data_IF_920981197279
#
_entry.id   IF_920981197279
#
_cell.length_a   1.000
_cell.length_b   1.000
_cell.length_c   1.000
_cell.angle_alpha   90.00
_cell.angle_beta   90.00
_cell.angle_gamma   90.00
#
_symmetry.space_group_name_H-M   'P 1'
#
loop_
_entity.id
_entity.type
_entity.pdbx_description
1 polymer ?
#
# COMPACT_ATOMS: atom_id res chain seq x y z
N UNK A 1 37.50 -12.91 -66.71
CA UNK A 1 37.52 -12.51 -65.81
C UNK A 1 35.74 -12.69 -64.97
N UNK A 2 35.77 -14.04 -64.33
CA UNK A 2 34.26 -14.16 -63.59
C UNK A 2 34.39 -13.33 -62.00
N UNK A 3 33.37 -12.34 -62.11
CA UNK A 3 32.77 -11.71 -60.68
C UNK A 3 32.16 -12.95 -60.21
N UNK A 4 32.52 -13.19 -58.74
CA UNK A 4 31.77 -14.18 -58.14
C UNK A 4 31.05 -12.51 -56.90
N UNK A 5 29.53 -13.06 -57.02
CA UNK A 5 28.66 -11.82 -55.91
C UNK A 5 28.32 -12.95 -54.75
N UNK A 6 29.27 -12.30 -53.65
CA UNK A 6 28.63 -13.04 -52.47
C UNK A 6 27.47 -12.11 -52.13
N UNK A 7 26.68 -12.98 -51.53
CA UNK A 7 25.42 -13.28 -50.93
C UNK A 7 25.42 -13.20 -49.64
N UNK A 8 25.38 -11.77 -48.89
CA UNK A 8 25.42 -11.39 -47.20
C UNK A 8 23.52 -12.12 -47.15
N UNK A 9 23.73 -13.04 -46.32
CA UNK A 9 22.05 -12.96 -45.53
C UNK A 9 21.76 -13.03 -44.33
N UNK A 10 21.23 -11.48 -44.29
CA UNK A 10 21.33 -11.25 -43.19
C UNK A 10 20.23 -11.65 -42.03
N UNK A 11 20.67 -12.70 -41.17
CA UNK A 11 19.32 -13.32 -40.22
C UNK A 11 18.72 -12.58 -39.39
N UNK A 12 17.55 -12.23 -39.82
CA UNK A 12 16.72 -11.00 -38.84
C UNK A 12 16.60 -11.64 -37.30
N UNK A 13 17.10 -11.50 -36.38
CA UNK A 13 16.94 -12.07 -34.56
C UNK A 13 15.21 -11.24 -34.54
N UNK A 14 14.62 -12.22 -34.53
CA UNK A 14 13.36 -11.33 -33.72
C UNK A 14 13.29 -11.64 -32.07
N UNK A 15 13.33 -10.55 -31.48
CA UNK A 15 13.56 -10.65 -29.89
C UNK A 15 11.80 -11.90 -29.70
N UNK A 16 11.89 -12.76 -29.02
CA UNK A 16 11.19 -13.54 -28.25
C UNK A 16 10.81 -12.64 -27.18
N UNK A 17 9.95 -11.86 -27.05
CA UNK A 17 8.89 -11.64 -26.51
C UNK A 17 8.47 -12.98 -25.05
N UNK A 18 8.86 -13.09 -23.59
CA UNK A 18 8.49 -13.91 -23.03
C UNK A 18 7.62 -13.24 -22.00
N UNK A 19 6.19 -13.48 -22.51
CA UNK A 19 5.11 -13.23 -21.52
C UNK A 19 4.99 -14.34 -20.70
N UNK A 20 5.44 -14.06 -19.57
CA UNK A 20 5.25 -14.72 -18.32
C UNK A 20 3.75 -14.71 -18.15
N UNK A 21 2.95 -16.19 -18.50
CA UNK A 21 1.55 -16.61 -17.97
C UNK A 21 1.52 -16.20 -16.38
N UNK A 22 0.69 -15.80 -15.56
CA UNK A 22 0.28 -15.70 -14.81
C UNK A 22 -0.32 -17.02 -14.42
N UNK A 23 0.17 -17.67 -13.38
CA UNK A 23 -0.72 -18.97 -13.05
C UNK A 23 -2.34 -18.99 -13.09
N UNK A 24 -2.51 -20.13 -13.90
CA UNK A 24 -4.37 -20.02 -13.38
C UNK A 24 -4.90 -20.29 -12.08
N UNK A 25 -4.49 -20.02 -11.08
CA UNK A 25 -4.81 -20.01 -9.47
C UNK A 25 -4.62 -18.47 -8.90
N UNK A 26 -3.89 -17.94 -10.00
CA UNK A 26 -3.63 -16.21 -9.54
C UNK A 26 -4.60 -15.10 -10.21
N UNK A 27 -5.36 -14.57 -8.66
CA UNK A 27 -6.53 -13.83 -9.41
C UNK A 27 -5.78 -12.15 -9.34
N UNK A 28 -6.17 -11.19 -10.35
CA UNK A 28 -5.89 -9.64 -10.14
C UNK A 28 -6.97 -9.03 -9.55
N UNK A 29 -7.05 -8.26 -8.28
CA UNK A 29 -8.09 -7.77 -8.17
C UNK A 29 -7.49 -5.96 -8.14
N UNK A 30 -8.37 -4.94 -8.35
CA UNK A 30 -7.80 -3.72 -8.31
C UNK A 30 -8.89 -3.23 -7.46
N UNK A 31 -7.91 -1.88 -5.70
CA UNK A 31 -9.08 -1.57 -5.36
C UNK A 31 -9.77 -0.63 -5.80
N UNK A 32 -11.00 -0.78 -5.04
CA UNK A 32 -12.15 0.07 -5.66
C UNK A 32 -11.74 1.38 -4.19
N UNK A 33 -11.68 2.23 -4.48
CA UNK A 33 -11.34 3.70 -3.75
C UNK A 33 -12.33 4.29 -2.91
N UNK A 34 -13.60 4.00 -3.50
CA UNK A 34 -14.81 4.26 -3.37
C UNK A 34 -15.04 3.63 -2.27
N UNK A 35 -15.04 2.30 -1.88
CA UNK A 35 -15.91 1.57 -1.37
C UNK A 35 -14.91 1.24 0.18
N UNK A 36 -13.17 1.67 -0.13
CA UNK A 36 -11.97 1.31 0.73
C UNK A 36 -11.40 2.58 1.41
N UNK A 37 -11.05 2.49 2.57
CA UNK A 37 -10.31 3.78 2.96
C UNK A 37 -8.80 2.80 4.09
N UNK A 38 -7.95 4.01 4.11
CA UNK A 38 -6.71 4.14 4.66
C UNK A 38 -6.75 5.17 5.32
N UNK A 39 -6.87 4.57 6.63
CA UNK A 39 -6.88 5.44 8.02
C UNK A 39 -6.02 5.45 8.95
N UNK A 40 -5.94 6.09 9.63
CA UNK A 40 -4.89 6.36 10.62
C UNK A 40 -5.65 7.11 12.14
N UNK A 41 -4.78 6.63 13.25
CA UNK A 41 -5.57 7.35 14.36
C UNK A 41 -3.85 7.83 15.67
N UNK A 42 -4.43 8.50 16.09
CA UNK A 42 -2.95 8.94 17.43
C UNK A 42 -3.53 9.95 18.66
N UNK A 43 -2.65 9.50 19.85
CA UNK A 43 -3.24 10.46 20.72
C UNK A 43 -2.63 11.59 20.42
N UNK A 44 -3.68 12.40 21.13
CA UNK A 44 -3.33 14.00 21.13
C UNK A 44 -3.11 14.26 23.10
N UNK A 45 -2.32 14.38 23.20
CA UNK A 45 -1.86 15.28 24.74
C UNK A 45 -2.28 13.85 25.59
N UNK A 46 -2.09 12.66 25.05
CA UNK A 46 -2.85 11.81 26.23
C UNK A 46 -4.09 11.27 26.28
N UNK A 47 -5.00 12.67 26.43
CA UNK A 47 -6.13 12.46 26.06
C UNK A 47 -7.40 12.25 25.07
N UNK A 48 -7.13 12.47 23.96
CA UNK A 48 -8.21 12.83 23.23
C UNK A 48 -7.60 12.08 22.06
N UNK A 49 -8.09 10.63 20.77
CA UNK A 49 -7.84 10.17 19.79
C UNK A 49 -8.24 11.54 18.20
N UNK A 50 -7.50 11.77 17.78
CA UNK A 50 -7.47 12.22 16.22
C UNK A 50 -7.12 11.33 15.49
N UNK A 51 -8.14 11.19 14.55
CA UNK A 51 -8.63 10.58 13.18
C UNK A 51 -8.18 11.14 11.96
N UNK A 52 -7.58 10.39 11.07
CA UNK A 52 -7.55 11.37 9.99
C UNK A 52 -7.33 9.59 8.70
N UNK A 53 -7.36 10.58 7.49
CA UNK A 53 -7.39 9.19 6.72
C UNK A 53 -6.53 9.71 5.08
N UNK A 54 -6.40 9.00 3.93
CA UNK A 54 -5.62 9.62 2.73
C UNK A 54 -6.88 9.13 1.82
N UNK A 55 -7.31 9.96 1.22
CA UNK A 55 -8.31 10.45 0.15
C UNK A 55 -8.12 9.77 -0.86
N UNK A 56 -6.90 9.99 -1.20
CA UNK A 56 -6.27 9.27 -3.00
C UNK A 56 -5.20 7.67 -2.43
N UNK A 57 -5.66 6.93 -3.13
CA UNK A 57 -4.83 5.52 -2.75
C UNK A 57 -5.10 4.97 -4.53
N UNK A 58 -4.21 4.30 -4.68
CA UNK A 58 -4.21 3.06 -5.50
C UNK A 58 -4.06 1.59 -5.51
N UNK A 59 -4.05 0.84 -5.97
CA UNK A 59 -3.36 -0.53 -5.83
C UNK A 59 -4.10 -1.74 -6.00
N UNK A 60 -3.15 -3.21 -5.86
CA UNK A 60 -3.92 -4.21 -6.48
C UNK A 60 -3.47 -5.71 -5.70
N UNK A 61 -4.32 -6.04 -5.48
CA UNK A 61 -4.13 -7.79 -4.83
C UNK A 61 -3.57 -8.52 -6.20
N UNK A 62 -2.60 -9.75 -5.86
CA UNK A 62 -2.41 -10.61 -7.22
C UNK A 62 -3.26 -12.12 -5.58
N UNK A 63 -4.48 -12.38 -5.63
CA UNK A 63 -4.58 -12.94 -4.99
C UNK A 63 -4.24 -14.92 -5.28
N UNK A 64 -3.69 -15.66 -4.93
CA UNK A 64 -3.82 -16.93 -4.66
C UNK A 64 -4.67 -17.63 -4.20
N UNK A 65 -5.95 -18.29 -5.51
CA UNK A 65 -7.32 -19.01 -4.41
C UNK A 65 -6.88 -20.15 -3.86
N UNK A 66 -5.82 -20.77 -4.09
CA UNK A 66 -5.30 -21.92 -4.13
C UNK A 66 -4.70 -21.57 -3.10
N UNK A 67 -3.54 -20.55 -2.41
CA UNK A 67 -2.96 -20.61 -1.09
C UNK A 67 -2.93 -19.54 -0.85
N UNK A 68 -3.50 -18.64 -0.05
CA UNK A 68 -3.43 -17.22 0.50
C UNK A 68 -2.08 -16.86 0.61
N UNK A 69 -1.33 -17.86 1.47
CA UNK A 69 0.16 -17.35 1.16
C UNK A 69 0.88 -16.63 0.43
N UNK A 70 0.37 -16.83 -0.84
CA UNK A 70 1.19 -16.82 -1.73
C UNK A 70 0.67 -15.56 -2.83
N UNK A 71 0.04 -14.91 -1.94
CA UNK A 71 -0.60 -13.51 -2.48
C UNK A 71 0.38 -12.73 -2.54
N UNK A 72 -0.04 -11.49 -2.90
CA UNK A 72 0.46 -10.27 -2.92
C UNK A 72 -0.51 -9.15 -2.66
N UNK A 73 0.06 -7.97 -2.85
CA UNK A 73 -0.76 -6.70 -2.04
C UNK A 73 0.33 -5.47 -2.82
N UNK A 74 0.43 -4.66 -3.45
CA UNK A 74 1.01 -3.15 -3.48
C UNK A 74 -0.13 -2.47 -3.71
N UNK A 75 0.17 -0.85 -2.72
CA UNK A 75 -0.40 0.03 -2.52
C UNK A 75 0.31 1.25 -2.86
N UNK A 76 -0.24 2.49 -3.14
CA UNK A 76 0.21 3.66 -3.61
C UNK A 76 -0.78 4.87 -3.05
N UNK A 77 -0.32 5.50 -1.66
CA UNK A 77 -0.95 6.61 -1.38
C UNK A 77 -0.44 7.42 -1.58
N UNK A 78 -1.45 9.16 -2.10
CA UNK A 78 -0.82 10.30 -2.30
C UNK A 78 -0.89 10.96 -0.98
N UNK A 79 0.37 11.43 -0.47
CA UNK A 79 0.61 12.11 1.00
C UNK A 79 -0.11 13.85 0.94
N UNK A 80 -0.14 13.90 0.10
CA UNK A 80 -0.78 15.40 0.14
C UNK A 80 -2.54 14.85 0.32
N UNK A 81 -2.78 13.83 -0.04
CA UNK A 81 -4.02 13.84 0.21
C UNK A 81 -4.71 13.41 1.64
N UNK A 82 -3.93 13.44 2.30
CA UNK A 82 -4.21 13.77 4.04
C UNK A 82 -5.06 14.49 4.14
N UNK A 83 -6.47 14.36 5.04
CA UNK A 83 -7.66 14.71 5.72
C UNK A 83 -7.94 13.87 7.06
N UNK A 84 -7.76 15.11 8.10
CA UNK A 84 -8.12 15.18 9.62
C UNK A 84 -9.49 15.92 9.51
N UNK A 85 -9.88 16.38 8.82
CA UNK A 85 -11.44 17.31 8.93
C UNK A 85 -10.92 18.54 9.50
N UNK A 86 -9.61 18.83 9.73
CA UNK A 86 -8.97 20.41 9.51
C UNK A 86 -7.85 20.41 9.27
N UNK A 87 -7.97 21.89 8.10
CA UNK A 87 -7.37 22.11 7.26
C UNK A 87 -6.03 22.75 7.79
N UNK A 88 -5.83 22.94 8.37
CA UNK A 88 -4.57 23.81 9.51
C UNK A 88 -3.70 23.09 10.24
N UNK A 89 -3.87 21.64 10.41
CA UNK A 89 -3.69 20.57 10.85
C UNK A 89 -3.09 19.96 9.60
N UNK A 90 -4.03 19.90 8.43
CA UNK A 90 -3.50 19.07 7.12
C UNK A 90 -2.64 19.95 6.66
N UNK A 91 -2.55 20.92 6.84
CA UNK A 91 -1.21 21.43 5.95
C UNK A 91 -0.20 21.25 6.59
N UNK A 92 0.04 21.34 7.94
CA UNK A 92 1.01 21.20 8.58
C UNK A 92 1.56 19.76 8.56
N UNK A 93 0.73 18.75 8.56
CA UNK A 93 0.65 17.03 8.42
C UNK A 93 1.42 17.03 6.97
N UNK A 94 1.50 18.12 5.81
CA UNK A 94 2.36 18.09 4.60
C UNK A 94 3.28 18.45 4.55
N UNK A 95 3.46 19.30 5.59
CA UNK A 95 5.13 20.73 5.75
C UNK A 95 6.45 19.73 5.94
N UNK A 96 7.07 20.10 5.73
CA UNK A 96 8.63 19.65 6.06
C UNK A 96 8.80 18.96 7.77
N UNK A 97 7.97 19.37 8.42
CA UNK A 97 8.14 19.08 9.81
C UNK A 97 7.43 17.27 9.98
N UNK A 98 6.20 17.62 9.16
CA UNK A 98 5.87 15.89 9.49
C UNK A 98 6.41 15.11 7.90
N UNK A 99 5.16 14.76 6.73
CA UNK A 99 5.33 13.97 5.66
C UNK A 99 6.11 14.87 4.63
N UNK A 100 6.31 15.94 4.56
CA UNK A 100 7.19 16.70 3.36
C UNK A 100 6.57 16.27 1.87
N UNK A 101 5.12 16.14 1.78
CA UNK A 101 4.22 15.65 0.56
C UNK A 101 5.24 16.09 -0.42
N UNK A 102 5.63 17.70 -0.88
CA UNK A 102 6.34 18.14 -2.03
C UNK A 102 7.73 17.01 -2.38
N UNK A 103 8.43 16.46 -1.31
CA UNK A 103 9.67 15.98 -1.51
C UNK A 103 9.29 14.46 -1.49
N UNK A 104 8.37 13.87 -1.01
CA UNK A 104 7.75 12.70 -0.74
C UNK A 104 6.45 12.30 -1.04
N UNK A 105 6.24 12.40 -2.46
CA UNK A 105 4.66 12.90 -2.69
C UNK A 105 4.20 11.11 -2.70
N UNK A 106 4.51 10.25 -2.18
CA UNK A 106 3.70 9.19 -2.03
C UNK A 106 4.49 8.13 -0.62
N UNK A 107 3.46 7.60 -0.20
CA UNK A 107 3.64 6.38 0.80
C UNK A 107 3.38 5.19 0.12
N UNK A 108 4.01 3.95 -0.14
CA UNK A 108 4.01 2.81 -0.72
C UNK A 108 4.03 1.92 0.44
N UNK A 109 2.70 0.41 0.15
CA UNK A 109 3.50 -0.38 0.47
C UNK A 109 3.38 -1.46 -0.01
N UNK A 110 4.20 -2.67 0.07
CA UNK A 110 5.36 -4.11 -1.00
C UNK A 110 4.75 -4.90 0.22
N UNK A 111 4.14 -6.30 -0.64
CA UNK A 111 3.86 -7.49 0.34
C UNK A 111 5.40 -8.35 0.00
N UNK A 112 5.85 -8.68 1.17
CA UNK A 112 6.86 -9.49 0.53
C UNK A 112 6.67 -10.89 1.05
N UNK A 113 5.29 -11.03 1.84
CA UNK A 113 4.68 -12.47 2.04
C UNK A 113 3.36 -12.69 2.80
N UNK A 114 2.97 -13.71 2.84
CA UNK A 114 1.31 -13.50 3.96
C UNK A 114 1.82 -14.30 4.30
N UNK A 115 1.12 -14.42 5.43
CA UNK A 115 1.52 -15.72 6.83
C UNK A 115 0.14 -16.20 7.14
N UNK A 116 -0.17 -17.64 8.08
CA UNK A 116 -0.72 -17.58 8.57
C UNK A 116 -1.08 -17.32 9.81
N UNK A 117 -2.06 -16.78 10.36
CA UNK A 117 -2.42 -15.89 11.58
C UNK A 117 -3.06 -16.84 12.55
N UNK A 118 -3.15 -16.79 13.68
CA UNK A 118 -3.91 -17.59 14.96
C UNK A 118 -5.34 -16.98 14.20
N UNK A 119 -5.82 -15.94 13.96
CA UNK A 119 -7.07 -15.49 13.92
C UNK A 119 -7.10 -14.85 12.30
N UNK A 120 -7.31 -15.59 11.33
CA UNK A 120 -7.23 -14.94 9.87
C UNK A 120 -5.47 -15.12 9.38
N UNK A 121 -5.00 -13.85 8.72
CA UNK A 121 -3.48 -13.98 8.25
C UNK A 121 -3.01 -12.44 8.41
N UNK A 122 -1.63 -12.78 8.28
CA UNK A 122 -0.72 -11.42 8.63
C UNK A 122 0.16 -11.32 7.07
N UNK A 123 -0.39 -9.81 6.62
CA UNK A 123 0.21 -9.02 5.48
C UNK A 123 2.03 -8.92 6.04
N UNK A 124 2.86 -9.34 5.71
CA UNK A 124 4.13 -8.98 5.88
C UNK A 124 5.13 -8.12 4.80
N UNK A 125 5.09 -6.99 4.67
CA UNK A 125 5.83 -6.32 3.79
C UNK A 125 6.10 -5.02 4.38
N UNK A 126 6.76 -4.00 3.22
CA UNK A 126 7.67 -2.89 3.43
C UNK A 126 6.70 -1.55 3.32
N UNK A 127 6.61 -1.14 4.18
CA UNK A 127 6.09 0.39 4.47
C UNK A 127 6.92 1.28 4.47
N UNK A 128 6.81 1.91 3.27
CA UNK A 128 7.56 3.07 2.87
C UNK A 128 6.59 4.43 3.01
N UNK A 129 7.55 5.12 4.22
CA UNK A 129 7.00 6.76 4.66
C UNK A 129 8.36 7.43 4.49
N UNK A 130 8.13 8.76 3.43
CA UNK A 130 9.33 10.06 3.13
C UNK A 130 10.47 8.92 2.32
N UNK A 131 11.59 8.79 3.00
CA UNK A 131 12.44 7.77 2.55
C UNK A 131 12.89 6.91 2.98
N UNK A 132 12.12 6.17 3.94
CA UNK A 132 12.60 5.48 5.27
C UNK A 132 11.49 4.60 5.09
N UNK A 133 12.35 2.85 4.57
CA UNK A 133 10.84 1.49 4.42
C UNK A 133 11.11 0.83 5.62
N UNK A 134 10.08 0.10 6.20
CA UNK A 134 10.50 -0.52 7.32
C UNK A 134 9.28 -1.84 6.61
N UNK A 135 9.97 -3.13 7.63
CA UNK A 135 8.64 -4.16 7.73
C UNK A 135 7.60 -3.90 8.64
N UNK A 136 6.33 -4.16 7.82
CA UNK A 136 5.37 -4.35 8.94
C UNK A 136 4.85 -5.38 9.09
N UNK A 137 4.25 -6.13 10.17
CA UNK A 137 3.11 -7.21 10.50
C UNK A 137 1.65 -6.29 10.35
N UNK A 138 0.44 -7.10 9.15
CA UNK A 138 -0.37 -6.66 9.67
C UNK A 138 -1.47 -7.46 9.84
N UNK A 139 -1.75 -7.84 10.73
CA UNK A 139 -3.14 -8.90 10.77
C UNK A 139 -3.86 -8.54 9.99
N UNK A 140 -4.91 -9.40 9.19
CA UNK A 140 -6.12 -8.80 8.43
C UNK A 140 -7.07 -10.19 8.54
N UNK A 141 -8.29 -9.76 8.11
CA UNK A 141 -9.15 -10.80 7.64
C UNK A 141 -9.80 -10.26 6.26
N UNK A 142 -10.11 -11.58 5.44
CA UNK A 142 -10.07 -11.28 4.27
C UNK A 142 -11.47 -11.89 4.33
N UNK A 143 -12.67 -11.07 3.82
CA UNK A 143 -14.00 -11.56 3.59
C UNK A 143 -14.13 -11.55 1.82
N UNK A 144 -14.70 -12.94 1.49
CA UNK A 144 -14.90 -13.19 -0.15
C UNK A 144 -14.25 -14.32 -0.82
N UNK A 145 -13.30 -14.39 -1.71
CA UNK A 145 -14.51 -13.45 -3.13
C UNK A 145 -15.93 -14.07 -3.21
N UNK A 146 -16.68 -13.05 -3.23
CA UNK A 146 -18.11 -13.04 -3.86
C UNK A 146 -18.17 -12.85 -5.36
N UNK A 147 -19.08 -13.47 -6.24
CA UNK A 147 -19.38 -12.70 -7.45
C UNK A 147 -20.47 -11.97 -7.76
N UNK A 148 -20.33 -11.06 -8.16
CA UNK A 148 -21.25 -10.08 -8.51
C UNK A 148 -21.35 -8.65 -9.80
N UNK A 149 -22.59 -9.22 -10.40
CA UNK A 149 -23.04 -8.74 -12.03
C UNK A 149 -21.27 -9.29 -12.81
N UNK A 150 -21.03 -10.62 -12.84
CA UNK A 150 -19.75 -11.24 -13.39
C UNK A 150 -18.37 -10.87 -13.03
N UNK A 151 -18.50 -10.11 -11.94
CA UNK A 151 -16.89 -9.81 -11.03
C UNK A 151 -17.27 -10.40 -9.58
N UNK A 152 -15.84 -10.61 -9.69
CA UNK A 152 -15.19 -11.19 -8.42
C UNK A 152 -14.73 -10.18 -7.71
N UNK A 153 -15.58 -10.10 -6.02
CA UNK A 153 -15.12 -8.99 -5.12
C UNK A 153 -14.81 -9.57 -3.90
N UNK A 154 -13.92 -8.67 -3.37
CA UNK A 154 -13.55 -9.12 -1.65
C UNK A 154 -13.21 -7.96 -1.21
N UNK A 155 -13.08 -8.32 0.52
CA UNK A 155 -13.22 -7.29 1.84
C UNK A 155 -11.92 -7.35 1.77
N UNK A 156 -11.12 -6.99 2.94
CA UNK A 156 -10.10 -7.02 3.72
C UNK A 156 -10.14 -5.88 4.86
N UNK A 157 -10.14 -6.17 5.78
CA UNK A 157 -10.19 -5.16 7.11
C UNK A 157 -9.01 -5.42 8.33
N UNK A 158 -8.05 -4.78 8.30
CA UNK A 158 -6.65 -4.82 9.55
C UNK A 158 -6.27 -3.79 10.10
N UNK A 159 -5.40 -3.70 10.87
CA UNK A 159 -4.85 -2.42 11.59
C UNK A 159 -3.78 -3.31 12.17
N UNK A 160 -2.58 -2.14 12.07
CA UNK A 160 -1.22 -2.01 12.88
C UNK A 160 -0.58 -1.24 13.79
N UNK A 161 -0.24 -1.09 14.67
CA UNK A 161 0.41 0.49 15.77
C UNK A 161 1.86 0.24 14.73
N UNK A 162 2.27 1.46 14.40
CA UNK A 162 3.73 1.92 14.29
C UNK A 162 4.21 2.97 14.73
N UNK A 163 5.36 3.26 14.98
CA UNK A 163 5.84 4.38 15.73
C UNK A 163 6.61 5.11 14.58
N UNK A 164 5.97 6.66 14.68
CA UNK A 164 5.98 7.62 13.54
C UNK A 164 7.43 8.15 13.49
N UNK A 165 8.49 7.79 14.16
CA UNK A 165 9.91 8.61 14.56
C UNK A 165 11.05 7.34 13.78
N UNK A 166 10.26 6.14 13.35
CA UNK A 166 11.35 4.86 12.70
C UNK A 166 10.83 5.31 11.54
N UNK A 167 10.28 6.12 11.05
CA UNK A 167 9.93 7.07 9.60
C UNK A 167 10.22 8.37 9.40
N UNK A 168 11.28 9.03 10.68
CA UNK A 168 11.72 10.24 10.78
C UNK A 168 10.56 11.43 10.80
N UNK A 169 9.30 11.04 11.60
CA UNK A 169 8.32 11.92 11.65
C UNK A 169 8.78 12.62 13.31
N UNK A 170 9.65 13.39 13.08
CA UNK A 170 9.98 13.80 14.65
C UNK A 170 9.41 14.85 15.46
N UNK A 171 8.65 15.41 14.38
CA UNK A 171 7.82 16.46 15.17
C UNK A 171 7.24 16.39 16.27
N UNK A 172 7.48 16.80 17.75
CA UNK A 172 6.68 17.06 18.36
C UNK A 172 6.53 18.46 19.36
N UNK A 173 5.77 19.38 19.43
CA UNK A 173 6.10 20.36 20.60
C UNK A 173 6.05 20.00 22.18
N UNK A 174 7.01 19.85 22.86
CA UNK A 174 6.32 19.45 24.53
C UNK A 174 6.26 20.50 24.81
N UNK A 175 4.32 21.20 25.90
CA UNK A 175 4.37 21.91 26.38
C UNK A 175 4.35 21.61 27.66
N UNK A 176 4.60 21.77 28.85
CA UNK A 176 4.29 21.87 30.18
C UNK A 176 5.12 20.32 30.35
N UNK A 177 6.11 19.39 29.57
CA UNK A 177 6.55 18.47 29.99
C UNK A 177 5.41 17.19 29.31
N UNK A 178 4.53 17.66 28.65
CA UNK A 178 3.53 16.31 27.26
C UNK A 178 3.49 16.53 26.04
N UNK A 179 3.89 15.13 25.69
CA UNK A 179 4.03 15.53 24.31
C UNK A 179 2.28 15.19 23.38
N UNK A 180 2.39 16.73 22.84
CA UNK A 180 1.18 17.19 21.90
C UNK A 180 0.65 15.57 20.96
N UNK A 181 1.38 14.99 20.31
CA UNK A 181 1.44 14.01 19.53
C UNK A 181 2.29 12.48 20.15
N UNK A 182 1.35 11.49 20.36
CA UNK A 182 2.32 9.98 20.81
C UNK A 182 3.24 10.03 18.85
N UNK A 183 4.03 8.93 19.86
CA UNK A 183 4.61 8.53 19.23
C UNK A 183 4.36 7.10 18.35
N UNK A 184 3.52 6.58 19.00
CA UNK A 184 2.68 5.20 18.30
C UNK A 184 1.72 5.92 17.73
N UNK A 185 0.87 5.52 16.52
CA UNK A 185 0.22 5.24 15.33
C UNK A 185 -0.37 3.94 14.81
N UNK A 186 -1.38 3.81 14.93
CA UNK A 186 -2.79 2.75 14.48
C UNK A 186 -2.65 2.96 13.09
N UNK A 187 -2.55 2.82 12.51
CA UNK A 187 -2.71 2.29 10.70
C UNK A 187 -4.46 1.48 10.59
N UNK A 188 -5.25 2.27 10.49
CA UNK A 188 -6.21 1.08 10.80
C UNK A 188 -7.16 1.23 8.70
N UNK A 189 -6.86 -0.08 8.32
CA UNK A 189 -7.51 -0.78 6.63
C UNK A 189 -8.90 -1.02 6.74
N UNK A 190 -9.49 -0.52 5.53
CA UNK A 190 -10.75 -1.20 4.95
C UNK A 190 -10.80 -0.87 3.78
N UNK A 191 -10.13 -2.52 2.77
CA UNK A 191 -10.25 -2.51 1.77
C UNK A 191 -11.41 -3.10 1.30
N UNK A 192 -11.99 -2.90 -0.06
CA UNK A 192 -12.47 -3.60 -1.14
C UNK A 192 -11.68 -3.89 -2.43
N UNK A 193 -11.90 -4.58 -2.89
CA UNK A 193 -11.11 -4.69 -4.21
C UNK A 193 -11.74 -5.42 -5.20
N UNK A 194 -12.02 -6.05 -6.76
CA UNK A 194 -12.30 -6.10 -7.60
C UNK A 194 -11.61 -6.60 -8.61
N UNK A 195 -11.79 -7.69 -9.46
CA UNK A 195 -11.75 -8.10 -10.89
C UNK A 195 -11.84 -7.01 -11.98
N UNK A 196 -10.63 -6.61 -12.81
CA UNK A 196 -11.03 -5.54 -13.90
C UNK A 196 -12.09 -6.13 -14.63
N UNK A 197 -12.68 -5.20 -15.85
CA UNK A 197 -13.83 -5.21 -16.43
C UNK A 197 -13.49 -5.68 -17.89
#
# INVERSE_FOLDING_TARGET
MRMNRLHVTAALLLPLLFTAAVPDDVQRFEIDRTHSRVGFAVRHMGVATVRGEFRDFEGHLLLNTADITKSTVSIVIRTATIDTGNERRDNHLRSADFFNAEQYPTITFETRRVEQGAEGYVLVGDLTIRDVAKEVHIPFELNGPITLDGRQRLGAEGSVQVNRKDFKLMWNNMGEGVNVVSDDVRIELAIEAATPR
#
